data_IF_020674506130
#
_entry.id   IF_020674506130
#
_cell.length_a   1.000
_cell.length_b   1.000
_cell.length_c   1.000
_cell.angle_alpha   90.00
_cell.angle_beta   90.00
_cell.angle_gamma   90.00
#
_symmetry.space_group_name_H-M   'P 1'
#
loop_
_entity.id
_entity.type
_entity.pdbx_description
1 polymer ?
#
# COMPACT_ATOMS: atom_id res chain seq x y z
N UNK A 1 10.51 15.54 26.67
CA UNK A 1 10.88 16.71 25.08
C UNK A 1 10.27 17.47 25.04
N UNK A 2 10.35 18.49 24.18
CA UNK A 2 9.77 20.22 24.42
C UNK A 2 9.22 19.50 22.97
N UNK A 3 7.54 19.76 22.94
CA UNK A 3 6.99 19.98 21.84
C UNK A 3 6.64 21.74 21.30
N UNK A 4 6.87 21.98 19.93
CA UNK A 4 6.28 23.25 19.56
C UNK A 4 4.84 22.94 18.51
N UNK A 5 4.31 23.81 18.81
CA UNK A 5 2.98 24.21 18.22
C UNK A 5 3.20 24.01 16.52
N UNK A 6 2.65 23.84 16.05
CA UNK A 6 2.81 23.54 14.06
C UNK A 6 2.68 25.35 13.84
N UNK A 7 3.76 25.73 13.40
CA UNK A 7 3.64 27.24 12.88
C UNK A 7 3.67 27.43 11.38
N UNK A 8 3.68 28.10 10.52
CA UNK A 8 3.41 28.48 8.98
C UNK A 8 4.88 27.54 8.74
N UNK A 9 6.02 28.01 8.93
CA UNK A 9 7.11 27.51 8.04
C UNK A 9 7.27 25.98 8.37
N UNK A 10 7.04 25.25 9.77
CA UNK A 10 6.99 24.22 10.14
C UNK A 10 5.69 23.11 8.61
N UNK A 11 4.79 23.85 8.74
CA UNK A 11 3.64 23.14 7.95
C UNK A 11 4.05 23.52 6.45
N UNK A 12 4.29 24.95 5.72
CA UNK A 12 4.69 24.88 4.29
C UNK A 12 5.46 23.60 4.39
N UNK A 13 6.99 22.88 4.88
CA UNK A 13 7.51 21.73 4.56
C UNK A 13 6.61 20.56 4.10
N UNK A 14 5.41 20.16 4.94
CA UNK A 14 4.37 19.58 4.66
C UNK A 14 3.33 19.72 3.80
N UNK A 15 2.78 21.02 3.69
CA UNK A 15 1.74 21.19 2.36
C UNK A 15 2.46 20.94 1.30
N UNK A 16 3.77 20.82 0.87
CA UNK A 16 4.69 20.78 -0.41
C UNK A 16 3.83 19.34 -0.73
N UNK A 17 3.57 18.43 0.17
CA UNK A 17 3.30 16.99 -0.16
C UNK A 17 1.78 16.82 0.17
N UNK A 18 1.26 17.89 0.11
CA UNK A 18 -0.41 17.91 0.32
C UNK A 18 -0.75 17.74 2.10
N UNK A 19 -0.09 17.53 3.12
CA UNK A 19 -0.08 17.32 3.86
C UNK A 19 -0.41 18.56 4.97
N UNK A 20 -1.36 19.06 5.53
CA UNK A 20 -2.05 19.56 6.51
C UNK A 20 -2.35 19.14 8.29
N UNK A 21 -2.37 20.64 8.86
CA UNK A 21 -2.03 20.45 10.13
C UNK A 21 -3.27 19.38 10.34
N UNK A 22 -4.35 19.33 10.03
CA UNK A 22 -5.47 18.44 10.45
C UNK A 22 -4.57 16.79 10.16
N UNK A 23 -4.35 16.35 9.52
CA UNK A 23 -4.09 15.37 8.92
C UNK A 23 -2.56 14.93 10.26
N UNK A 24 -0.98 15.53 10.20
CA UNK A 24 -0.86 15.88 11.21
C UNK A 24 -1.19 15.74 12.57
N UNK A 25 -2.19 15.92 13.34
CA UNK A 25 -3.09 16.06 14.47
C UNK A 25 -3.70 14.88 14.89
N UNK A 26 -3.95 14.39 13.90
CA UNK A 26 -5.19 13.10 13.47
C UNK A 26 -3.94 12.03 13.63
N UNK A 27 -2.69 12.02 13.02
CA UNK A 27 -1.83 10.84 13.32
C UNK A 27 -0.75 11.39 14.42
N UNK A 28 -1.23 12.26 15.24
CA UNK A 28 -0.96 12.65 16.29
C UNK A 28 0.91 13.01 16.32
N UNK A 29 0.76 13.43 14.69
CA UNK A 29 2.37 13.74 14.35
C UNK A 29 3.04 15.03 15.64
N UNK A 30 3.98 15.09 15.64
CA UNK A 30 4.46 16.25 16.87
C UNK A 30 5.85 17.02 16.08
N UNK A 31 5.63 18.14 16.41
CA UNK A 31 6.94 18.62 15.94
C UNK A 31 7.63 19.48 17.52
N UNK A 32 9.22 19.29 17.65
CA UNK A 32 9.84 19.21 18.80
C UNK A 32 10.98 20.60 18.23
N UNK A 33 11.11 21.29 19.84
CA UNK A 33 11.78 21.45 19.73
C UNK A 33 13.30 21.40 19.90
N UNK A 34 12.97 20.08 21.06
CA UNK A 34 14.14 19.51 21.72
C UNK A 34 13.68 18.10 21.97
N UNK A 35 14.80 17.26 21.75
CA UNK A 35 14.88 15.62 22.26
C UNK A 35 16.03 15.58 23.18
N UNK A 36 16.12 14.77 23.78
CA UNK A 36 17.19 14.58 24.81
C UNK A 36 17.26 13.17 24.74
N UNK A 37 18.25 12.01 25.02
CA UNK A 37 18.07 10.74 25.35
C UNK A 37 19.32 10.09 25.98
N UNK A 38 19.71 9.13 26.24
CA UNK A 38 20.84 8.44 26.61
C UNK A 38 21.13 7.11 25.41
N UNK A 39 22.10 7.22 24.68
CA UNK A 39 22.15 5.88 23.69
C UNK A 39 22.53 4.74 24.51
N UNK A 40 22.49 3.85 23.18
CA UNK A 40 22.37 2.60 23.48
C UNK A 40 24.14 2.23 24.81
N UNK A 41 25.11 3.21 24.07
CA UNK A 41 26.60 3.15 24.50
C UNK A 41 26.37 4.18 25.88
N UNK A 42 24.97 4.54 26.78
CA UNK A 42 25.04 5.08 27.83
C UNK A 42 25.63 6.61 27.66
N UNK A 43 25.68 6.84 26.49
CA UNK A 43 26.07 8.62 26.08
C UNK A 43 24.80 9.44 26.31
N UNK A 44 24.81 10.09 26.79
CA UNK A 44 23.61 11.25 26.73
C UNK A 44 23.75 12.71 25.39
N UNK A 45 23.05 12.43 24.70
CA UNK A 45 22.58 12.86 23.57
C UNK A 45 21.37 13.92 23.63
N UNK A 46 21.54 15.07 22.89
CA UNK A 46 20.87 16.37 22.56
C UNK A 46 20.60 16.27 21.07
N UNK A 47 19.22 16.60 20.25
CA UNK A 47 19.03 17.18 19.14
C UNK A 47 18.36 18.41 19.55
N UNK A 48 18.25 19.42 18.53
CA UNK A 48 17.65 20.83 18.79
C UNK A 48 17.27 21.01 17.40
N UNK A 49 16.15 21.62 17.37
CA UNK A 49 15.48 22.06 16.35
C UNK A 49 16.03 23.11 15.81
N UNK A 50 16.42 23.53 14.46
CA UNK A 50 16.06 24.72 13.56
C UNK A 50 15.42 25.23 12.80
N UNK A 51 15.03 26.71 12.37
CA UNK A 51 14.37 26.64 11.05
C UNK A 51 14.70 25.89 9.90
N UNK A 52 15.90 25.28 9.54
CA UNK A 52 16.65 24.77 8.95
C UNK A 52 16.71 23.05 9.07
N UNK A 53 16.47 22.41 9.90
CA UNK A 53 16.55 21.13 10.82
C UNK A 53 15.70 20.99 11.61
N UNK A 54 14.16 21.31 11.32
CA UNK A 54 13.15 20.75 11.78
C UNK A 54 13.13 19.07 12.50
N UNK A 55 12.62 18.82 13.38
CA UNK A 55 12.29 17.95 14.17
C UNK A 55 10.95 17.44 14.59
N UNK A 56 10.57 16.23 13.32
CA UNK A 56 9.27 15.33 13.69
C UNK A 56 9.20 14.66 14.42
N UNK A 57 8.36 14.05 14.61
CA UNK A 57 8.22 12.77 15.71
C UNK A 57 6.75 12.05 15.33
N UNK A 58 7.26 10.75 15.65
CA UNK A 58 6.15 9.96 15.38
C UNK A 58 5.89 9.06 16.95
N UNK A 59 5.25 9.50 17.65
CA UNK A 59 5.57 8.89 19.69
C UNK A 59 4.31 8.01 18.98
N UNK A 60 4.71 6.91 20.16
CA UNK A 60 4.13 5.49 20.84
C UNK A 60 4.25 5.95 22.03
N UNK A 61 2.95 4.35 22.55
CA UNK A 61 2.99 4.47 24.18
C UNK A 61 4.11 4.51 24.98
N UNK A 62 5.10 3.60 24.55
CA UNK A 62 6.31 3.15 24.89
C UNK A 62 7.99 3.71 24.00
N UNK A 63 7.51 4.29 23.01
CA UNK A 63 8.88 4.55 21.87
C UNK A 63 8.41 6.01 21.14
N UNK A 64 9.83 6.47 20.64
CA UNK A 64 8.61 8.12 19.44
C UNK A 64 10.10 7.53 18.71
N UNK A 65 9.81 7.93 17.11
CA UNK A 65 10.55 7.99 15.72
C UNK A 65 10.65 9.30 15.81
N UNK A 66 11.49 9.55 15.82
CA UNK A 66 11.83 10.94 14.83
C UNK A 66 11.91 11.16 13.65
N UNK A 67 12.05 11.86 13.08
CA UNK A 67 11.77 12.33 11.44
C UNK A 67 12.69 13.41 11.29
N UNK A 68 13.86 13.58 10.58
CA UNK A 68 14.38 15.10 10.38
C UNK A 68 14.92 15.18 8.78
N UNK A 69 14.38 16.17 8.68
CA UNK A 69 13.76 15.53 6.92
C UNK A 69 15.31 16.05 5.93
N UNK A 70 15.80 16.93 6.61
CA UNK A 70 16.94 17.63 6.13
C UNK A 70 18.45 17.25 6.45
N UNK A 71 18.35 16.59 7.38
CA UNK A 71 19.49 15.67 7.89
C UNK A 71 20.10 14.24 7.60
N UNK A 72 21.47 14.24 6.60
CA UNK A 72 22.02 13.06 6.50
C UNK A 72 22.60 12.37 7.12
N UNK A 73 23.03 12.69 8.60
CA UNK A 73 23.52 11.87 9.41
C UNK A 73 22.33 10.99 10.25
N UNK A 74 21.30 11.56 10.55
CA UNK A 74 20.29 11.39 11.39
C UNK A 74 18.99 11.44 11.06
N UNK A 75 18.16 11.03 9.73
CA UNK A 75 17.23 11.34 9.12
C UNK A 75 15.94 10.67 10.02
N UNK A 76 16.13 9.46 10.49
CA UNK A 76 15.31 8.95 11.68
C UNK A 76 16.20 8.18 12.92
N UNK A 77 15.44 8.48 13.95
CA UNK A 77 16.21 7.95 14.99
C UNK A 77 14.95 7.41 16.42
N UNK A 78 15.26 6.21 16.98
CA UNK A 78 14.35 5.82 17.45
C UNK A 78 14.80 6.10 19.04
N UNK A 79 13.91 6.04 19.84
CA UNK A 79 13.73 6.37 21.34
C UNK A 79 12.95 5.17 22.24
N UNK A 80 12.88 4.79 23.21
CA UNK A 80 12.06 3.81 24.41
C UNK A 80 12.36 2.34 23.40
N UNK A 81 11.39 1.78 23.86
CA UNK A 81 10.85 0.68 23.79
C UNK A 81 10.10 0.60 22.39
N UNK A 82 10.51 0.15 20.65
CA UNK A 82 9.98 0.04 20.02
C UNK A 82 9.41 -1.39 20.08
N UNK A 83 7.85 -1.59 19.71
CA UNK A 83 6.92 -2.51 19.40
C UNK A 83 7.63 -3.70 18.83
N UNK A 84 7.41 -5.21 18.82
CA UNK A 84 7.72 -6.06 18.33
C UNK A 84 7.49 -5.79 16.46
N UNK A 85 5.97 -5.54 16.35
CA UNK A 85 5.86 -4.94 15.05
C UNK A 85 5.42 -3.52 14.88
N UNK A 86 5.94 -2.90 14.47
CA UNK A 86 5.47 -1.35 14.16
C UNK A 86 4.78 -1.35 13.04
N UNK A 87 3.85 -0.58 13.42
CA UNK A 87 2.82 -0.41 12.15
C UNK A 87 1.82 0.53 12.41
N UNK A 88 2.40 1.99 11.26
CA UNK A 88 2.15 3.65 11.53
C UNK A 88 0.46 3.63 10.39
N UNK A 89 -0.43 3.96 11.06
CA UNK A 89 -1.59 4.41 10.52
C UNK A 89 -2.81 3.70 11.02
N UNK A 90 -2.68 2.61 11.30
CA UNK A 90 -3.32 1.41 12.06
C UNK A 90 -4.61 1.59 12.90
N UNK A 91 -3.96 2.70 13.94
CA UNK A 91 -5.47 3.25 14.45
C UNK A 91 -6.22 4.11 13.85
N UNK A 92 -5.69 4.71 12.67
CA UNK A 92 -6.44 5.67 11.72
C UNK A 92 -7.41 4.99 10.40
N UNK A 93 -7.08 3.94 10.16
CA UNK A 93 -7.85 3.14 9.18
C UNK A 93 -9.52 2.91 9.64
N UNK A 94 -10.43 2.62 8.88
CA UNK A 94 -11.61 2.28 9.33
C UNK A 94 -11.81 1.03 9.42
N UNK A 95 -12.88 0.92 10.17
CA UNK A 95 -13.19 -1.15 10.42
C UNK A 95 -13.69 -1.46 9.28
N UNK A 96 -14.13 -1.02 8.25
CA UNK A 96 -14.41 -1.45 6.68
C UNK A 96 -13.55 -0.72 5.54
N UNK A 97 -13.15 -1.16 4.55
CA UNK A 97 -13.42 0.18 3.55
C UNK A 97 -12.76 -1.04 2.12
N UNK A 98 -12.77 -0.30 0.99
CA UNK A 98 -12.68 -0.72 -0.34
C UNK A 98 -10.88 -1.38 -0.62
N UNK A 99 -10.33 0.17 -0.42
CA UNK A 99 -8.60 0.24 -0.43
C UNK A 99 -7.82 0.69 0.71
N UNK A 100 -7.16 0.09 0.85
CA UNK A 100 -5.79 0.11 1.37
C UNK A 100 -4.55 0.31 1.35
N UNK A 101 -3.67 0.69 1.08
CA UNK A 101 -2.02 1.10 0.99
C UNK A 101 -1.47 0.73 2.23
N UNK A 102 -0.50 -0.38 1.27
CA UNK A 102 1.18 -0.14 2.55
C UNK A 102 2.04 0.32 1.62
N UNK A 103 2.84 1.28 2.48
CA UNK A 103 3.82 2.24 1.93
C UNK A 103 5.33 2.23 2.48
N UNK A 104 6.36 2.29 2.13
CA UNK A 104 7.49 2.18 3.03
C UNK A 104 8.01 3.22 4.18
N UNK A 105 6.87 4.62 4.17
CA UNK A 105 6.82 5.30 5.35
C UNK A 105 6.33 6.01 6.18
N UNK A 106 6.00 6.69 7.09
CA UNK A 106 5.14 7.71 8.33
C UNK A 106 4.37 8.27 6.48
N UNK A 107 5.62 8.89 6.24
CA UNK A 107 5.41 10.50 5.09
C UNK A 107 4.18 10.44 3.98
N UNK A 108 4.30 8.83 3.80
CA UNK A 108 3.68 8.48 2.25
C UNK A 108 2.37 8.14 2.96
N UNK A 109 1.96 7.45 4.04
CA UNK A 109 0.75 7.46 4.61
C UNK A 109 0.27 8.65 5.14
N UNK A 110 1.08 9.62 5.33
CA UNK A 110 0.25 11.07 5.72
C UNK A 110 -0.30 11.54 4.06
N UNK A 111 0.81 11.70 3.38
CA UNK A 111 0.00 12.09 1.73
C UNK A 111 -0.53 11.24 1.42
N UNK A 112 -0.93 10.01 1.63
CA UNK A 112 -1.86 9.57 0.62
C UNK A 112 -3.46 9.87 1.55
N UNK A 113 -3.24 9.90 3.29
CA UNK A 113 -4.14 10.28 4.04
C UNK A 113 -5.20 11.27 3.45
N UNK A 114 -4.36 12.47 3.52
CA UNK A 114 -4.61 13.78 2.70
C UNK A 114 -4.87 14.04 1.50
N UNK A 115 -4.78 12.81 0.86
CA UNK A 115 -5.62 12.93 -1.05
C UNK A 115 -6.92 11.96 -0.46
N UNK A 116 -6.71 11.42 0.54
CA UNK A 116 -8.48 10.77 0.50
C UNK A 116 -8.39 9.17 0.26
N UNK A 117 -6.90 8.19 0.90
CA UNK A 117 -6.51 7.35 0.68
C UNK A 117 -5.86 6.50 1.85
N UNK A 118 -7.17 5.68 2.49
CA UNK A 118 -6.29 4.73 3.61
C UNK A 118 -5.13 3.59 3.48
N UNK A 119 -4.21 4.54 4.40
CA UNK A 119 -2.94 3.95 4.22
C UNK A 119 -2.07 3.70 5.52
N UNK A 120 -1.06 2.48 5.43
CA UNK A 120 -0.02 2.26 6.53
C UNK A 120 1.40 2.06 5.92
N UNK A 121 1.95 1.67 7.06
CA UNK A 121 3.57 1.49 6.77
C UNK A 121 3.95 0.85 8.02
N UNK A 122 5.01 -0.36 7.63
CA UNK A 122 5.56 -1.39 8.54
C UNK A 122 7.19 -0.65 8.84
N UNK A 123 7.47 0.90 8.47
CA UNK A 123 8.76 1.35 9.13
C UNK A 123 9.60 1.62 8.10
N UNK A 124 9.92 0.62 7.02
CA UNK A 124 10.22 0.77 6.16
C UNK A 124 10.38 -0.37 4.98
N UNK A 125 10.22 -0.71 3.57
CA UNK A 125 9.83 -0.96 2.09
C UNK A 125 10.43 -3.12 2.56
N UNK A 126 11.64 -2.45 3.52
CA UNK A 126 12.67 -3.96 3.64
C UNK A 126 11.76 -4.61 5.19
N UNK A 127 10.80 -4.32 5.72
CA UNK A 127 10.55 -4.35 6.74
C UNK A 127 9.21 -5.65 6.39
N UNK A 128 10.00 -7.28 7.00
CA UNK A 128 8.58 -8.12 7.19
C UNK A 128 6.89 -7.34 7.38
N UNK A 129 6.54 -7.58 6.58
CA UNK A 129 4.64 -7.64 6.84
C UNK A 129 4.58 -8.99 7.20
N UNK A 130 3.76 -8.90 8.89
CA UNK A 130 3.61 -9.49 9.27
C UNK A 130 1.93 -10.69 8.79
N UNK A 131 1.82 -11.79 8.44
CA UNK A 131 0.68 -12.56 7.64
C UNK A 131 -0.74 -12.16 8.45
N UNK A 132 -0.56 -12.72 9.76
CA UNK A 132 -1.41 -12.49 10.48
C UNK A 132 -2.35 -10.94 10.65
N UNK A 133 -1.48 -10.17 10.15
CA UNK A 133 -1.92 -8.41 10.63
C UNK A 133 -2.76 -8.16 8.96
N UNK A 134 -1.98 -8.91 7.85
CA UNK A 134 -2.32 -9.03 6.38
C UNK A 134 -3.94 -9.78 6.72
N UNK A 135 -3.91 -11.13 7.05
CA UNK A 135 -5.58 -11.99 6.94
C UNK A 135 -6.40 -11.33 7.60
N UNK A 136 -6.33 -10.43 9.10
CA UNK A 136 -6.96 -8.99 9.48
C UNK A 136 -7.38 -8.24 8.46
N UNK A 137 -6.61 -7.70 7.74
CA UNK A 137 -7.19 -6.82 7.10
C UNK A 137 -7.47 -7.08 5.77
N UNK A 138 -7.39 -8.29 5.21
CA UNK A 138 -8.55 -8.50 4.23
C UNK A 138 -9.77 -9.03 4.19
N UNK A 139 -10.26 -9.04 5.67
CA UNK A 139 -11.66 -8.94 6.38
C UNK A 139 -12.01 -7.94 6.21
N UNK A 140 -11.58 -6.16 6.15
CA UNK A 140 -11.63 -4.76 6.25
C UNK A 140 -11.82 -4.67 5.41
N UNK A 141 -10.53 -4.88 4.30
CA UNK A 141 -10.14 -4.07 2.75
C UNK A 141 -10.56 -5.53 1.70
N UNK A 142 -10.69 -5.19 0.76
CA UNK A 142 -11.42 -5.57 -0.13
C UNK A 142 -9.81 -5.50 -1.25
N UNK A 143 -9.41 -4.75 -1.15
CA UNK A 143 -7.88 -4.59 -1.77
C UNK A 143 -6.92 -4.15 -1.24
N UNK A 144 -5.69 -4.99 -0.90
CA UNK A 144 -4.83 -4.32 -0.34
C UNK A 144 -3.42 -4.17 -1.06
N UNK A 145 -2.89 -2.55 -1.00
CA UNK A 145 -2.07 -2.60 -2.18
C UNK A 145 -0.84 -2.41 -1.77
N UNK A 146 0.08 -2.90 -2.24
CA UNK A 146 1.85 -2.23 -1.87
C UNK A 146 2.33 -0.87 -2.37
N UNK A 147 2.53 0.23 -2.43
CA UNK A 147 2.82 1.24 -3.01
C UNK A 147 4.17 1.46 -2.36
N UNK A 148 5.23 1.08 -2.83
CA UNK A 148 6.62 1.29 -2.40
C UNK A 148 6.73 2.43 -3.19
N UNK A 149 8.24 2.73 -3.08
CA UNK A 149 9.24 3.63 -3.61
C UNK A 149 9.75 3.08 -5.50
N UNK A 150 9.54 4.02 -6.18
CA UNK A 150 10.08 3.94 -7.40
C UNK A 150 11.29 3.69 -7.65
N UNK A 151 11.99 3.16 -6.63
CA UNK A 151 13.64 2.91 -7.16
C UNK A 151 13.61 1.25 -7.03
N UNK A 152 15.65 1.25 -6.94
CA UNK A 152 15.61 0.32 -6.98
C UNK A 152 15.03 -0.69 -5.93
N UNK A 153 15.45 -0.42 -4.73
CA UNK A 153 15.08 -0.88 -3.69
C UNK A 153 13.47 -1.39 -3.30
N UNK A 154 12.40 -0.45 -3.93
CA UNK A 154 11.02 -0.13 -3.19
C UNK A 154 10.68 -1.25 -4.09
N UNK A 155 10.86 -1.51 -5.34
CA UNK A 155 11.01 -2.30 -6.52
C UNK A 155 10.83 -3.85 -6.09
N UNK A 156 11.95 -4.13 -5.46
CA UNK A 156 12.44 -5.57 -5.42
C UNK A 156 12.34 -5.79 -4.40
N UNK A 157 11.66 -5.21 -3.21
CA UNK A 157 10.88 -5.24 -1.76
C UNK A 157 9.32 -5.14 -2.49
N UNK A 158 9.15 -4.69 -3.16
CA UNK A 158 7.27 -4.82 -3.34
C UNK A 158 7.02 -6.21 -4.16
N UNK A 159 7.64 -6.67 -4.98
CA UNK A 159 7.76 -7.61 -5.95
C UNK A 159 7.98 -9.39 -4.49
N UNK A 160 9.25 -9.01 -3.71
CA UNK A 160 9.39 -9.96 -2.87
C UNK A 160 8.32 -10.17 -1.99
N UNK A 161 7.51 -8.83 -1.25
CA UNK A 161 6.31 -8.86 -0.28
C UNK A 161 5.30 -9.82 -1.29
N UNK A 162 4.94 -9.03 -2.16
CA UNK A 162 3.63 -9.58 -3.09
C UNK A 162 3.83 -11.47 -3.11
N UNK A 163 4.99 -11.30 -3.82
CA UNK A 163 5.22 -12.86 -3.77
C UNK A 163 5.42 -13.77 -2.50
N UNK A 164 5.97 -13.18 -1.29
CA UNK A 164 5.46 -14.02 0.34
C UNK A 164 4.05 -14.10 0.52
N UNK A 165 3.37 -13.36 -0.12
CA UNK A 165 1.95 -12.93 0.16
C UNK A 165 1.17 -12.96 -0.73
N UNK A 166 1.16 -14.12 -1.38
CA UNK A 166 0.55 -14.51 -3.03
C UNK A 166 -0.48 -15.10 -2.16
N UNK A 167 -0.80 -15.94 -1.63
CA UNK A 167 -2.39 -16.17 -0.82
C UNK A 167 -3.15 -15.15 -0.45
N UNK A 168 -2.90 -13.85 -0.41
CA UNK A 168 -3.33 -13.14 0.27
C UNK A 168 -4.52 -12.00 -0.61
N UNK A 169 -3.49 -12.24 -2.31
CA UNK A 169 -3.77 -11.69 -3.15
C UNK A 169 -3.59 -10.11 -3.39
N UNK A 170 -2.50 -9.93 -1.94
CA UNK A 170 -1.87 -8.39 -2.21
C UNK A 170 -1.61 -7.82 -3.43
N UNK A 171 -2.14 -6.13 -3.91
CA UNK A 171 -1.79 -6.14 -4.69
C UNK A 171 -0.53 -5.26 -4.59
N UNK A 172 0.18 -4.98 -5.70
CA UNK A 172 1.81 -4.25 -6.13
C UNK A 172 1.26 -2.69 -7.12
N UNK A 173 1.05 -1.86 -6.92
CA UNK A 173 1.53 -0.57 -7.94
C UNK A 173 2.36 0.53 -8.04
N UNK A 174 2.76 -0.02 -8.91
CA UNK A 174 4.20 0.93 -9.40
C UNK A 174 3.54 2.38 -9.76
N UNK A 175 4.30 3.91 -9.16
CA UNK A 175 4.04 4.42 -10.03
C UNK A 175 4.67 5.05 -11.07
N UNK A 176 4.72 5.84 -12.15
CA UNK A 176 4.78 6.50 -12.92
C UNK A 176 6.40 7.00 -12.48
N UNK A 177 6.85 6.95 -11.79
CA UNK A 177 8.03 7.96 -11.19
C UNK A 177 9.85 7.55 -11.67
N UNK A 178 10.59 8.42 -11.96
CA UNK A 178 12.03 8.33 -12.40
C UNK A 178 12.47 7.12 -11.17
N UNK A 179 12.25 7.10 -10.31
CA UNK A 179 12.66 6.48 -9.61
C UNK A 179 13.93 7.40 -8.77
N UNK A 180 14.84 8.89 -8.60
CA UNK A 180 15.15 9.33 -8.04
C UNK A 180 15.01 9.59 -6.52
N UNK A 181 16.08 10.76 -6.28
CA UNK A 181 16.37 11.19 -4.76
C UNK A 181 14.80 11.70 -4.52
N UNK A 182 14.40 12.42 -5.90
CA UNK A 182 13.32 13.57 -5.43
C UNK A 182 12.42 13.34 -6.62
N UNK A 183 12.57 12.05 -6.99
CA UNK A 183 10.60 11.59 -7.38
C UNK A 183 11.19 10.06 -7.30
N UNK A 184 10.54 9.54 -6.05
CA UNK A 184 10.80 7.78 -6.35
C UNK A 184 9.48 7.99 -5.37
N UNK A 185 8.68 8.55 -3.94
CA UNK A 185 7.83 8.24 -3.61
C UNK A 185 6.47 8.81 -3.69
N UNK A 186 5.39 8.01 -3.21
CA UNK A 186 4.20 8.65 -3.96
C UNK A 186 3.80 10.21 -3.21
N UNK A 187 4.54 11.05 -1.67
CA UNK A 187 4.79 12.37 -1.45
C UNK A 187 5.02 12.96 -2.76
N UNK A 188 6.11 12.58 -3.20
CA UNK A 188 7.16 12.88 -4.40
C UNK A 188 5.81 13.36 -5.94
N UNK A 189 5.55 11.98 -5.72
CA UNK A 189 3.62 11.75 -6.52
C UNK A 189 2.85 13.22 -7.09
N UNK A 190 2.40 13.38 -5.78
CA UNK A 190 1.72 14.83 -5.07
C UNK A 190 2.25 15.91 -5.55
N UNK A 191 3.67 15.93 -4.94
CA UNK A 191 4.42 16.88 -4.96
C UNK A 191 4.43 17.73 -6.28
N UNK A 192 4.77 16.75 -7.18
CA UNK A 192 4.53 17.05 -8.45
C UNK A 192 3.56 17.33 -9.47
N UNK A 193 2.37 17.55 -8.51
CA UNK A 193 0.91 18.15 -8.96
C UNK A 193 0.35 16.77 -9.06
N UNK A 194 0.22 15.86 -9.24
CA UNK A 194 -0.80 14.92 -9.61
C UNK A 194 -1.82 14.84 -8.11
N UNK A 195 -2.93 14.44 -8.11
CA UNK A 195 -3.86 14.26 -7.17
C UNK A 195 -4.10 12.96 -6.95
N UNK A 196 -5.12 12.73 -6.26
CA UNK A 196 -6.15 11.81 -6.22
C UNK A 196 -6.76 11.35 -7.58
N UNK A 197 -7.54 12.45 -8.22
CA UNK A 197 -8.21 11.96 -9.52
C UNK A 197 -6.92 11.14 -10.45
N UNK A 198 -5.77 11.31 -10.66
CA UNK A 198 -4.38 10.41 -11.41
C UNK A 198 -4.54 9.11 -10.94
N UNK A 199 -4.21 9.25 -9.26
CA UNK A 199 -3.78 8.21 -8.58
C UNK A 199 -4.73 7.24 -8.70
N UNK A 200 -6.10 7.73 -8.95
CA UNK A 200 -7.16 7.13 -9.10
C UNK A 200 -7.52 6.40 -10.89
N UNK A 201 -6.83 7.12 -11.52
CA UNK A 201 -6.71 6.55 -12.86
C UNK A 201 -5.94 5.54 -12.74
N UNK A 202 -4.71 5.71 -12.57
CA UNK A 202 -3.89 4.42 -12.46
C UNK A 202 -4.39 3.00 -12.06
N UNK A 203 -4.97 3.26 -10.29
CA UNK A 203 -5.90 2.21 -10.27
C UNK A 203 -7.10 1.54 -10.92
N UNK A 204 -7.66 2.24 -11.78
CA UNK A 204 -8.50 2.11 -12.81
C UNK A 204 -7.91 1.36 -13.60
N UNK A 205 -6.90 1.80 -13.95
CA UNK A 205 -6.09 0.57 -15.37
C UNK A 205 -5.64 -0.55 -15.07
N UNK A 206 -4.99 -0.41 -13.42
CA UNK A 206 -4.79 -1.76 -12.58
C UNK A 206 -5.48 -2.48 -12.58
N UNK A 207 -6.83 -2.29 -12.23
CA UNK A 207 -8.06 -3.00 -12.55
C UNK A 207 -8.46 -3.81 -13.48
N UNK A 208 -8.49 -2.75 -14.70
CA UNK A 208 -9.23 -3.32 -16.00
C UNK A 208 -8.16 -4.14 -16.49
N UNK A 209 -6.60 -4.23 -16.04
CA UNK A 209 -5.80 -4.90 -16.83
C UNK A 209 -6.02 -6.66 -16.24
N UNK A 210 -6.17 -6.37 -14.75
CA UNK A 210 -6.41 -7.82 -13.97
C UNK A 210 -7.76 -8.16 -14.58
N UNK A 211 -8.56 -7.57 -14.53
CA UNK A 211 -10.46 -8.32 -15.18
C UNK A 211 -10.43 -8.71 -16.93
N UNK A 212 -9.47 -7.69 -17.87
CA UNK A 212 -9.41 -8.24 -18.88
C UNK A 212 -8.96 -9.90 -19.27
N UNK A 213 -8.37 -10.63 -18.45
CA UNK A 213 -8.07 -11.68 -18.47
C UNK A 213 -9.20 -12.51 -18.14
N UNK A 214 -10.25 -12.48 -17.08
CA UNK A 214 -11.11 -12.62 -16.61
C UNK A 214 -12.57 -12.38 -17.62
N UNK A 215 -12.58 -11.08 -18.22
CA UNK A 215 -13.74 -10.31 -19.17
C UNK A 215 -13.40 -11.72 -20.09
N UNK A 216 -11.57 -11.65 -20.75
CA UNK A 216 -11.64 -12.73 -22.25
C UNK A 216 -12.23 -14.25 -21.76
N UNK A 217 -11.54 -14.73 -20.77
CA UNK A 217 -12.66 -15.71 -20.65
C UNK A 217 -13.45 -16.06 -20.85
N UNK A 218 -14.66 -15.04 -19.84
CA UNK A 218 -16.07 -14.84 -19.75
C UNK A 218 -16.67 -14.84 -21.55
N UNK A 219 -16.22 -14.11 -22.29
CA UNK A 219 -16.22 -13.87 -23.41
C UNK A 219 -15.73 -14.71 -24.20
N UNK A 220 -15.30 -15.84 -24.13
CA UNK A 220 -15.13 -17.11 -24.82
C UNK A 220 -16.38 -17.84 -24.52
N UNK A 221 -17.02 -17.95 -23.54
CA UNK A 221 -18.15 -18.36 -23.01
C UNK A 221 -19.61 -17.93 -23.29
N UNK A 222 -19.85 -16.71 -24.13
CA UNK A 222 -20.58 -16.18 -23.97
C UNK A 222 -21.24 -17.26 -25.78
N UNK A 223 -22.86 -17.24 -25.53
CA UNK A 223 -23.24 -17.95 -26.51
C UNK A 223 -23.42 -16.73 -27.19
N UNK A 224 -23.13 -16.64 -29.03
CA UNK A 224 -23.54 -16.02 -29.41
C UNK A 224 -24.78 -15.94 -30.34
N UNK A 225 -25.69 -15.53 -29.69
CA UNK A 225 -27.49 -15.79 -30.02
C UNK A 225 -27.93 -15.74 -31.96
N UNK A 226 -26.60 -14.61 -32.44
CA UNK A 226 -27.19 -14.47 -33.40
C UNK A 226 -26.30 -15.27 -34.70
N UNK A 227 -25.27 -16.19 -33.68
CA UNK A 227 -24.84 -17.37 -34.42
C UNK A 227 -24.85 -18.30 -33.62
N UNK A 228 -25.86 -18.77 -32.92
CA UNK A 228 -26.01 -20.00 -32.31
C UNK A 228 -25.30 -21.53 -32.57
N UNK A 229 -24.37 -22.07 -31.98
CA UNK A 229 -23.45 -23.26 -31.83
C UNK A 229 -24.45 -24.40 -33.25
N UNK A 230 -24.39 -25.14 -33.48
CA UNK A 230 -25.11 -26.21 -34.28
C UNK A 230 -25.97 -26.79 -33.26
N UNK A 231 -27.30 -27.17 -33.46
CA UNK A 231 -27.58 -27.99 -32.68
C UNK A 231 -27.24 -29.70 -32.49
N UNK A 232 -26.76 -30.11 -31.33
CA UNK A 232 -26.06 -30.87 -30.51
C UNK A 232 -26.70 -32.88 -31.25
N UNK A 233 -25.79 -33.21 -32.63
CA UNK A 233 -26.01 -34.39 -33.00
C UNK A 233 -25.84 -36.15 -32.10
N UNK A 234 -27.03 -36.40 -32.24
CA UNK A 234 -27.17 -37.59 -31.31
C UNK A 234 -26.12 -38.47 -32.14
N UNK A 235 -25.07 -38.53 -31.27
CA UNK A 235 -24.43 -39.85 -31.16
C UNK A 235 -25.34 -41.43 -30.90
N UNK A 236 -25.89 -41.37 -29.60
CA UNK A 236 -26.27 -42.78 -29.56
C UNK A 236 -27.93 -42.84 -28.87
N UNK A 237 -29.01 -43.23 -29.62
CA UNK A 237 -30.07 -43.29 -29.52
C UNK A 237 -30.97 -44.73 -29.31
N UNK A 238 -31.46 -44.65 -28.52
CA UNK A 238 -32.80 -45.59 -27.85
C UNK A 238 -34.27 -45.05 -28.29
N UNK A 239 -34.63 -45.48 -29.44
CA UNK A 239 -36.09 -45.44 -29.70
C UNK A 239 -36.59 -44.20 -30.10
N UNK A 240 -35.23 -43.61 -30.69
CA UNK A 240 -35.57 -41.91 -31.20
C UNK A 240 -35.14 -41.10 -29.71
N UNK A 241 -34.97 -41.32 -28.54
CA UNK A 241 -34.39 -40.95 -27.27
C UNK A 241 -33.23 -40.63 -27.68
N UNK A 242 -32.30 -39.53 -28.11
CA UNK A 242 -31.34 -39.40 -27.75
C UNK A 242 -30.18 -39.51 -26.46
N UNK A 243 -29.70 -40.79 -26.08
CA UNK A 243 -28.97 -41.12 -24.92
C UNK A 243 -27.74 -40.74 -24.60
N UNK A 244 -26.96 -40.22 -25.72
CA UNK A 244 -25.98 -39.50 -26.16
C UNK A 244 -25.40 -38.45 -27.12
N UNK A 245 -25.39 -37.23 -26.68
CA UNK A 245 -25.03 -36.28 -28.26
C UNK A 245 -23.64 -36.15 -28.09
N UNK A 246 -23.01 -35.21 -28.75
CA UNK A 246 -21.49 -34.97 -29.26
C UNK A 246 -20.88 -34.14 -27.98
N UNK A 247 -21.99 -33.08 -27.39
CA UNK A 247 -21.59 -32.46 -26.29
C UNK A 247 -21.03 -33.01 -25.32
N UNK A 248 -21.80 -34.29 -24.97
CA UNK A 248 -22.27 -34.66 -23.56
C UNK A 248 -21.58 -35.84 -23.13
N UNK A 249 -20.98 -36.78 -24.35
CA UNK A 249 -20.30 -37.72 -24.57
C UNK A 249 -18.87 -37.27 -23.58
N UNK A 250 -18.84 -37.62 -22.46
CA UNK A 250 -17.55 -37.58 -21.48
C UNK A 250 -16.78 -39.18 -21.88
N UNK A 251 -15.86 -39.35 -22.65
CA UNK A 251 -15.02 -40.48 -22.70
C UNK A 251 -14.41 -40.41 -21.53
N UNK A 252 -14.63 -41.72 -20.84
CA UNK A 252 -13.53 -42.13 -20.03
C UNK A 252 -13.53 -43.45 -20.38
N UNK A 253 -12.14 -43.48 -21.20
CA UNK A 253 -11.76 -45.12 -21.45
C UNK A 253 -10.64 -45.47 -20.28
N UNK A 254 -11.55 -46.33 -19.57
CA UNK A 254 -11.17 -47.28 -18.48
C UNK A 254 -9.70 -48.70 -19.30
N UNK A 255 -8.84 -49.00 -18.64
CA UNK A 255 -7.86 -49.46 -19.28
C UNK A 255 -8.32 -51.04 -19.26
N UNK A 256 -7.45 -51.80 -20.13
CA UNK A 256 -7.72 -53.78 -19.38
C UNK A 256 -6.30 -53.31 -18.35
#
# INVERSE_FOLDING_TARGET
MDVLPFNDDLLNYWAHYGIFEDTLRHFKVRSLKRYESISAEGKKFELKASPTEPIFAYPGIDYIKLYRPHSAKMRFLYGGRMPAIYCFGMEQIPTKGDMLFITGGEKDVLSLYAHGFNAICFNSETAQIPESIIESLRLRFRHIIILYDADETGLREARRQTEQLAEYKILNLTLPLCGSKTEKDVSNYFALGNGSKELKALLSKMFSDMYSQTMMMLRSCEIDYDNPPDASKSVVAVNGVPLGTQDNLFCITGGE
#
